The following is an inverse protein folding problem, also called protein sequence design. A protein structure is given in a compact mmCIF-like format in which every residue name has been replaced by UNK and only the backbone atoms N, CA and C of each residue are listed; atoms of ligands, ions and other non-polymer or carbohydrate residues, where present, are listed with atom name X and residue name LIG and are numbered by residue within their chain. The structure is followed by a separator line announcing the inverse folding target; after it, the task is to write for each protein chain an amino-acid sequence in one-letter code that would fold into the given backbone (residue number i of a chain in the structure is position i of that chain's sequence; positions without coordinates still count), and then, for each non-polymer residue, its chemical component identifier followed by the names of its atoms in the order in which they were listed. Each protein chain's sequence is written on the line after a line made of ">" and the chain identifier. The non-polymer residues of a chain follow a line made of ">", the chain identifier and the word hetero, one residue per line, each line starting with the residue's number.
data_IF_822633990893
#
_entry.id   IF_822633990893
#
_cell.length_a   1.000
_cell.length_b   1.000
_cell.length_c   1.000
_cell.angle_alpha   90.00
_cell.angle_beta   90.00
_cell.angle_gamma   90.00
#
_symmetry.space_group_name_H-M   'P 1'
#
loop_
_entity.id
_entity.type
_entity.pdbx_description
1 polymer ?
#
# COMPACT_ATOMS: atom_id res chain seq x y z
N UNK A 1 14.65 8.06 -9.89
CA UNK A 1 14.37 8.55 -8.76
C UNK A 1 14.28 7.38 -8.08
N UNK A 2 14.92 7.12 -6.75
CA UNK A 2 14.55 5.77 -6.15
C UNK A 2 13.56 6.35 -4.72
N UNK A 3 12.58 5.16 -4.47
CA UNK A 3 11.79 5.36 -3.67
C UNK A 3 11.85 4.81 -2.31
N UNK A 4 12.50 5.60 -1.43
CA UNK A 4 13.23 4.63 0.02
C UNK A 4 11.98 4.06 0.75
N UNK A 5 11.82 3.16 1.56
CA UNK A 5 10.96 2.53 2.11
C UNK A 5 11.79 1.94 3.32
N UNK A 6 10.72 2.20 4.81
CA UNK A 6 11.57 1.60 6.29
C UNK A 6 11.22 -0.02 6.44
N UNK A 7 12.29 -0.26 6.92
CA UNK A 7 12.06 -1.88 7.41
C UNK A 7 11.06 -2.51 7.49
N UNK A 8 10.21 -1.73 8.15
CA UNK A 8 8.74 -1.97 8.81
C UNK A 8 7.87 -2.51 7.54
N UNK A 9 7.86 -1.52 6.25
CA UNK A 9 7.00 -1.62 4.89
C UNK A 9 7.58 -2.62 4.30
N UNK A 10 8.78 -3.18 4.32
CA UNK A 10 9.61 -3.89 3.23
C UNK A 10 9.00 -5.05 3.95
N UNK A 11 9.58 -5.48 5.21
CA UNK A 11 8.86 -6.41 5.90
C UNK A 11 7.22 -6.73 5.68
N UNK A 12 6.46 -5.72 6.01
CA UNK A 12 4.91 -5.85 5.34
C UNK A 12 4.93 -6.33 4.17
N UNK A 13 5.86 -6.17 2.88
CA UNK A 13 5.21 -5.85 1.73
C UNK A 13 5.52 -7.69 1.49
N UNK A 14 6.62 -7.92 2.15
CA UNK A 14 7.17 -9.33 1.90
C UNK A 14 6.18 -10.35 2.65
N UNK A 15 5.96 -9.88 3.32
CA UNK A 15 5.15 -10.97 3.78
C UNK A 15 3.17 -10.84 3.17
N UNK A 16 2.79 -10.07 2.77
CA UNK A 16 1.89 -10.01 1.31
C UNK A 16 2.36 -10.78 0.21
N UNK A 17 3.36 -10.73 -0.32
CA UNK A 17 4.19 -11.23 -1.40
C UNK A 17 3.81 -12.76 -0.71
N UNK A 18 4.36 -13.38 0.09
CA UNK A 18 4.56 -14.62 0.41
C UNK A 18 3.19 -15.38 1.21
N UNK A 19 2.25 -14.41 1.26
CA UNK A 19 0.81 -14.85 1.23
C UNK A 19 0.00 -15.17 0.41
N UNK A 20 0.57 -13.93 -0.89
CA UNK A 20 -0.63 -14.41 -2.00
C UNK A 20 -0.22 -15.58 -2.99
N UNK A 21 1.65 -15.54 -2.70
CA UNK A 21 1.88 -16.88 -3.23
C UNK A 21 1.50 -18.26 -2.36
N UNK A 22 1.62 -18.35 -1.20
CA UNK A 22 0.81 -19.34 -0.48
C UNK A 22 -1.01 -19.66 -0.71
N UNK A 23 -1.58 -18.75 -1.20
CA UNK A 23 -3.08 -19.03 -1.89
C UNK A 23 -3.11 -19.07 -3.08
N UNK A 24 -2.57 -18.73 -3.93
CA UNK A 24 -2.55 -18.39 -5.58
C UNK A 24 -1.62 -19.13 -6.31
N UNK A 25 -0.74 -19.63 -5.41
CA UNK A 25 0.93 -20.29 -6.33
C UNK A 25 1.58 -19.29 -7.02
N UNK A 26 1.02 -18.20 -7.00
CA UNK A 26 1.68 -16.62 -7.97
C UNK A 26 2.34 -16.13 -7.28
N UNK A 27 3.46 -15.34 -7.63
CA UNK A 27 4.19 -14.61 -6.88
C UNK A 27 4.07 -13.06 -7.23
N UNK A 28 4.13 -12.08 -6.22
CA UNK A 28 3.96 -10.72 -6.67
C UNK A 28 5.01 -10.02 -6.66
N UNK A 29 5.93 -9.04 -6.70
CA UNK A 29 7.23 -8.23 -6.12
C UNK A 29 7.06 -6.94 -5.70
N UNK A 30 7.42 -6.46 -4.63
CA UNK A 30 7.58 -5.41 -3.56
C UNK A 30 6.72 -4.13 -4.66
N UNK A 31 7.61 -4.11 -5.85
CA UNK A 31 7.55 -2.96 -7.13
C UNK A 31 5.99 -3.58 -7.27
N UNK A 32 5.48 -4.56 -7.97
CA UNK A 32 3.94 -4.79 -8.46
C UNK A 32 2.99 -4.70 -7.41
N UNK A 33 3.32 -5.26 -5.73
CA UNK A 33 2.30 -4.59 -5.09
C UNK A 33 2.22 -3.32 -5.03
N UNK A 34 3.37 -2.54 -4.70
CA UNK A 34 2.82 -0.65 -4.87
C UNK A 34 2.61 -0.09 -6.21
N UNK A 35 2.48 -0.55 -7.32
CA UNK A 35 1.99 0.20 -8.31
C UNK A 35 0.56 -0.60 -8.51
N UNK A 36 0.42 -1.50 -7.58
CA UNK A 36 -1.08 -2.18 -7.81
C UNK A 36 -2.06 -1.61 -6.70
N UNK A 37 -1.42 -0.69 -5.49
CA UNK A 37 -2.19 -0.22 -4.70
C UNK A 37 -2.27 1.25 -5.01
N UNK A 38 -1.39 2.02 -5.72
CA UNK A 38 -0.88 3.31 -6.08
C UNK A 38 -1.95 3.35 -7.33
N UNK A 39 -2.36 2.29 -8.43
CA UNK A 39 -3.72 2.55 -9.52
C UNK A 39 -4.76 2.18 -8.78
N UNK A 40 -5.24 1.21 -7.76
CA UNK A 40 -6.39 1.20 -7.01
C UNK A 40 -6.54 2.69 -5.93
N UNK A 41 -5.56 3.29 -6.02
CA UNK A 41 -6.02 4.63 -5.37
C UNK A 41 -6.33 5.70 -6.42
N UNK A 42 -5.88 5.63 -7.53
CA UNK A 42 -6.71 6.88 -8.73
C UNK A 42 -7.73 6.16 -8.77
N UNK A 43 -8.10 5.20 -9.50
CA UNK A 43 -9.32 4.35 -9.97
C UNK A 43 -10.29 4.54 -8.74
N UNK A 44 -10.06 4.48 -7.69
CA UNK A 44 -10.89 4.92 -6.59
C UNK A 44 -11.44 6.30 -6.38
N UNK A 45 -10.89 6.86 -7.25
CA UNK A 45 -11.18 8.92 -7.42
C UNK A 45 -10.87 9.38 -6.01
N UNK A 46 -10.10 9.16 -5.37
CA UNK A 46 -9.49 9.35 -3.97
C UNK A 46 -9.02 10.37 -4.15
N UNK A 47 -9.30 11.68 -4.13
CA UNK A 47 -8.33 12.94 -4.11
C UNK A 47 -7.41 12.76 -2.79
N UNK A 48 -6.22 12.80 -3.26
CA UNK A 48 -5.15 12.84 -2.07
C UNK A 48 -4.43 14.11 -2.14
N UNK A 49 -4.69 15.21 -3.33
CA UNK A 49 -3.85 16.38 -2.99
C UNK A 49 -3.93 17.06 -1.77
N UNK A 50 -5.57 17.10 -1.27
CA UNK A 50 -5.74 17.98 0.29
C UNK A 50 -5.25 17.42 1.10
N UNK A 51 -4.01 16.38 1.22
CA UNK A 51 -3.39 16.03 2.40
C UNK A 51 -1.97 16.80 2.47
N UNK A 52 -1.43 17.90 3.69
CA UNK A 52 -0.68 18.21 4.16
C UNK A 52 -0.09 18.01 4.34
N UNK A 53 -0.02 16.28 4.56
CA UNK A 53 1.37 15.92 5.19
C UNK A 53 1.33 14.12 4.91
N UNK A 54 2.46 13.55 5.25
CA UNK A 54 2.07 12.13 5.25
C UNK A 54 1.29 11.44 6.31
N UNK A 55 1.52 11.81 6.98
CA UNK A 55 0.38 11.60 8.58
C UNK A 55 -0.93 11.43 8.57
N UNK A 56 -1.50 12.50 7.88
CA UNK A 56 -2.68 12.82 7.15
C UNK A 56 -3.47 12.25 6.22
N UNK A 57 -2.41 12.41 5.36
CA UNK A 57 -2.21 11.16 3.77
C UNK A 57 -3.03 9.94 4.27
N UNK A 58 -1.92 9.36 4.98
CA UNK A 58 -2.39 7.94 5.68
C UNK A 58 -3.51 7.85 6.90
N UNK A 59 -3.71 8.97 7.61
CA UNK A 59 -5.31 8.56 7.99
C UNK A 59 -6.10 8.46 7.15
N UNK A 60 -6.16 9.70 6.09
CA UNK A 60 -7.35 9.86 5.06
C UNK A 60 -7.89 8.08 4.62
N UNK A 61 -5.96 7.51 3.86
CA UNK A 61 -6.47 6.11 3.52
C UNK A 61 -6.99 5.42 4.65
N UNK A 62 -6.39 5.59 5.52
CA UNK A 62 -6.94 4.33 6.89
C UNK A 62 -8.72 4.62 7.07
N UNK A 63 -8.76 5.96 7.09
CA UNK A 63 -10.63 6.14 7.07
C UNK A 63 -11.19 5.48 5.76
N UNK A 64 -10.91 6.07 5.18
CA UNK A 64 -11.45 5.43 3.46
C UNK A 64 -11.39 4.04 3.31
N UNK A 65 -10.44 2.95 3.88
CA UNK A 65 -10.18 1.91 3.59
C UNK A 65 -10.86 0.45 4.88
N UNK A 66 -12.00 1.86 5.93
CA UNK A 66 -12.72 0.97 6.95
C UNK A 66 -12.10 1.00 8.12
N UNK A 67 -10.77 0.26 8.38
CA UNK A 67 -10.43 0.01 9.87
C UNK A 67 -8.50 0.31 9.54
N UNK A 68 -8.23 0.85 10.94
CA UNK A 68 -6.77 1.19 11.28
C UNK A 68 -6.01 -0.04 11.67
N UNK A 69 -4.76 -0.23 10.80
CA UNK A 69 -3.94 -1.57 11.09
C UNK A 69 -3.92 -1.30 12.35
N UNK A 70 -4.63 -2.54 13.59
CA UNK A 70 -4.61 -2.50 14.81
C UNK A 70 -2.84 -3.05 15.24
#
# INVERSE_FOLDING_TARGET
>A
MSVVLFDRQIHHLDRVGSGIRSMSGKSLNRAEIIRALIDGLIDSGMDITTSATEADLRARVARRLGTPYR
#
